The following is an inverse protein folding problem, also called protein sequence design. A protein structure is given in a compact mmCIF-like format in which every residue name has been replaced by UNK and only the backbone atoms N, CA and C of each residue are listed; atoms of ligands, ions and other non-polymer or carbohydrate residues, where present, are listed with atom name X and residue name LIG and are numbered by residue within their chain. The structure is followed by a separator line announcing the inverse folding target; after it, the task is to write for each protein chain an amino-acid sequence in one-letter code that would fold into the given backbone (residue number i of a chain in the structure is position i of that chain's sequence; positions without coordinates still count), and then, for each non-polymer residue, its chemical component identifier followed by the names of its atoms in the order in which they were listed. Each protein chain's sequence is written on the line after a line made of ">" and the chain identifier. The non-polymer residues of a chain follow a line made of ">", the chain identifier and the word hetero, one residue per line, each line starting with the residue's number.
data_IF_230064486699
#
_entry.id   IF_230064486699
#
_cell.length_a   1.000
_cell.length_b   1.000
_cell.length_c   1.000
_cell.angle_alpha   90.00
_cell.angle_beta   90.00
_cell.angle_gamma   90.00
#
_symmetry.space_group_name_H-M   'P 1'
#
loop_
_entity.id
_entity.type
_entity.pdbx_description
1 polymer ?
#
# COMPACT_ATOMS: atom_id res chain seq x y z
N UNK A 1 -16.55 -0.95 7.39
CA UNK A 1 -16.58 -0.08 6.41
C UNK A 1 -16.11 -0.18 4.75
N UNK A 2 -17.36 -0.05 4.16
CA UNK A 2 -17.23 -0.18 2.48
C UNK A 2 -15.71 0.32 2.12
N UNK A 3 -15.09 -0.44 1.46
CA UNK A 3 -14.22 0.01 0.47
C UNK A 3 -14.27 1.15 -0.47
N UNK A 4 -14.00 1.77 -0.39
CA UNK A 4 -14.45 3.28 -1.72
C UNK A 4 -14.24 2.96 -3.30
N UNK A 5 -13.19 1.80 -3.28
CA UNK A 5 -13.06 1.51 -4.19
C UNK A 5 -14.33 0.50 -4.70
N UNK A 6 -14.48 -0.76 -3.67
CA UNK A 6 -15.58 -1.79 -3.86
C UNK A 6 -16.48 -1.19 -4.25
N UNK A 7 -17.10 0.19 -3.52
CA UNK A 7 -18.33 0.76 -3.81
C UNK A 7 -18.64 1.50 -4.88
N UNK A 8 -17.45 1.94 -5.37
CA UNK A 8 -17.52 2.49 -6.72
C UNK A 8 -17.76 1.25 -7.92
N UNK A 9 -17.15 0.74 -7.76
CA UNK A 9 -17.47 -0.88 -8.54
C UNK A 9 -18.84 -1.53 -8.69
N UNK A 10 -19.69 -1.31 -6.73
CA UNK A 10 -21.01 -1.68 -7.23
C UNK A 10 -21.16 -0.72 -8.18
N UNK A 11 -21.33 0.50 -7.63
CA UNK A 11 -22.10 1.54 -8.53
C UNK A 11 -22.04 1.54 -9.94
N UNK A 12 -20.36 1.31 -10.61
CA UNK A 12 -20.56 0.95 -11.96
C UNK A 12 -21.44 -0.13 -12.15
N UNK A 13 -21.65 -1.38 -11.31
CA UNK A 13 -22.52 -2.48 -11.76
C UNK A 13 -23.91 -2.33 -11.86
N UNK A 14 -24.61 -1.18 -10.76
CA UNK A 14 -25.76 -0.87 -10.86
C UNK A 14 -26.37 -0.02 -12.03
N UNK A 15 -25.40 1.42 -12.25
CA UNK A 15 -25.49 1.58 -13.06
C UNK A 15 -25.57 1.15 -14.64
N UNK A 16 -24.88 0.06 -15.02
CA UNK A 16 -24.82 -0.83 -16.24
C UNK A 16 -26.20 -1.62 -16.32
N UNK A 17 -26.58 -2.23 -14.75
CA UNK A 17 -28.19 -3.11 -14.51
C UNK A 17 -29.24 -1.76 -14.85
N UNK A 18 -28.87 -0.58 -14.45
CA UNK A 18 -30.33 0.09 -14.68
C UNK A 18 -30.40 0.41 -16.28
N UNK A 19 -29.05 0.45 -16.78
CA UNK A 19 -29.01 0.92 -18.05
C UNK A 19 -29.83 -0.40 -19.12
N UNK A 20 -29.54 -1.32 -18.95
CA UNK A 20 -29.82 -2.61 -19.79
C UNK A 20 -30.85 -2.91 -19.23
N UNK A 21 -32.23 -3.05 -17.62
CA UNK A 21 -33.18 -2.50 -17.89
C UNK A 21 -34.32 -1.30 -18.25
N UNK A 22 -33.57 -0.17 -18.40
CA UNK A 22 -34.54 0.96 -18.98
C UNK A 22 -33.79 1.27 -19.52
N UNK A 23 -33.21 1.15 -20.51
CA UNK A 23 -32.66 1.88 -21.60
C UNK A 23 -32.20 3.11 -21.68
N UNK A 24 -31.98 3.76 -20.26
CA UNK A 24 -31.90 4.97 -20.15
C UNK A 24 -30.63 5.33 -19.48
N UNK A 25 -30.00 6.25 -19.63
CA UNK A 25 -28.83 6.45 -19.08
C UNK A 25 -29.25 7.84 -18.12
N UNK A 26 -29.43 7.78 -16.44
CA UNK A 26 -29.70 8.30 -15.27
C UNK A 26 -28.49 9.47 -15.51
N UNK A 27 -29.20 10.69 -15.82
CA UNK A 27 -28.13 11.56 -15.27
C UNK A 27 -28.12 11.94 -13.95
N UNK A 28 -27.82 11.71 -13.04
CA UNK A 28 -27.57 11.73 -11.79
C UNK A 28 -27.29 13.40 -11.79
N UNK A 29 -28.18 14.59 -11.47
CA UNK A 29 -27.88 15.78 -11.01
C UNK A 29 -26.90 15.44 -9.88
N UNK A 30 -25.28 15.61 -10.20
CA UNK A 30 -25.00 15.96 -8.91
C UNK A 30 -24.86 17.51 -8.95
N UNK A 31 -25.93 17.72 -8.00
CA UNK A 31 -26.17 18.43 -7.03
C UNK A 31 -25.42 18.47 -6.08
N UNK A 32 -23.98 19.12 -5.98
CA UNK A 32 -22.86 19.52 -5.47
C UNK A 32 -23.29 19.54 -3.89
N UNK A 33 -23.35 18.12 -2.99
CA UNK A 33 -24.35 18.24 -1.61
C UNK A 33 -22.76 19.01 -1.24
N UNK A 34 -22.71 20.43 -1.07
CA UNK A 34 -21.84 21.43 -0.01
C UNK A 34 -22.86 21.28 1.37
N UNK A 35 -22.68 20.33 1.72
CA UNK A 35 -23.25 20.33 3.22
C UNK A 35 -23.00 19.46 4.31
N UNK A 36 -22.08 19.09 4.92
CA UNK A 36 -21.50 18.82 6.26
C UNK A 36 -20.68 17.16 5.83
N UNK A 37 -19.64 17.77 5.44
CA UNK A 37 -17.94 17.38 5.44
C UNK A 37 -17.40 17.26 7.00
N UNK A 38 -17.73 18.44 7.12
CA UNK A 38 -17.79 18.16 9.27
C UNK A 38 -18.38 17.74 10.15
N UNK A 39 -19.36 16.29 9.41
CA UNK A 39 -19.34 15.55 10.84
C UNK A 39 -19.24 14.06 10.33
N UNK A 40 -18.95 13.97 9.61
CA UNK A 40 -18.01 12.28 9.24
C UNK A 40 -16.92 12.32 10.94
N UNK A 41 -17.85 11.32 11.55
CA UNK A 41 -17.12 11.25 13.06
C UNK A 41 -15.62 10.04 12.50
N UNK A 42 -14.50 10.71 12.37
CA UNK A 42 -13.66 9.84 12.10
C UNK A 42 -12.83 8.59 13.08
N UNK A 43 -14.26 7.70 13.43
CA UNK A 43 -14.21 6.67 14.34
C UNK A 43 -14.59 5.51 13.03
N UNK A 44 -13.81 5.13 12.12
CA UNK A 44 -13.92 4.15 11.24
C UNK A 44 -12.63 3.44 11.97
N UNK A 45 -13.21 2.54 13.00
CA UNK A 45 -12.39 1.43 13.58
C UNK A 45 -12.07 0.51 12.79
N UNK A 46 -10.47 0.83 12.22
CA UNK A 46 -10.27 0.06 11.00
C UNK A 46 -9.70 -1.28 12.17
N UNK A 47 -10.35 -2.45 12.12
CA UNK A 47 -9.96 -3.58 13.08
C UNK A 47 -8.41 -3.61 13.04
N UNK A 48 -7.83 -3.95 11.36
CA UNK A 48 -6.33 -3.75 10.94
C UNK A 48 -5.60 -2.87 10.81
N UNK A 49 -4.49 -2.94 11.22
CA UNK A 49 -3.56 -1.63 10.65
C UNK A 49 -3.13 -1.74 9.28
N UNK A 50 -2.68 -2.83 8.33
CA UNK A 50 -1.81 -2.87 7.73
C UNK A 50 -2.61 -3.36 6.30
N UNK A 51 -3.08 -2.62 5.24
CA UNK A 51 -3.46 -3.05 3.81
C UNK A 51 -2.32 -3.61 3.03
N UNK A 52 -2.02 -5.38 2.91
CA UNK A 52 -0.99 -5.75 2.59
C UNK A 52 -1.52 -6.67 1.03
N UNK A 53 -0.53 -6.53 0.29
CA UNK A 53 -1.15 -7.13 -1.14
C UNK A 53 0.46 -7.58 -1.21
N UNK A 54 0.24 -8.79 -2.70
CA UNK A 54 1.43 -9.19 -3.36
C UNK A 54 0.92 -9.94 -4.42
N UNK A 55 1.11 -10.32 -5.32
CA UNK A 55 1.06 -11.21 -6.52
C UNK A 55 1.97 -12.76 -6.32
N UNK A 56 1.12 -13.46 -6.33
CA UNK A 56 1.39 -14.97 -6.21
C UNK A 56 1.71 -15.53 -7.94
N UNK A 57 2.55 -16.22 -8.30
CA UNK A 57 2.99 -17.20 -9.43
C UNK A 57 3.25 -18.47 -8.92
N UNK A 58 2.56 -19.42 -9.61
CA UNK A 58 2.60 -20.77 -9.76
C UNK A 58 1.58 -21.93 -10.60
N UNK A 59 1.56 -22.57 -10.39
CA UNK A 59 1.47 -24.03 -11.31
C UNK A 59 -0.17 -24.36 -11.06
N UNK A 60 -0.87 -23.97 -10.23
CA UNK A 60 -2.16 -24.66 -9.49
C UNK A 60 -2.28 -23.94 -8.49
N UNK A 61 -3.06 -22.36 -8.70
CA UNK A 61 -2.75 -21.65 -7.02
C UNK A 61 -3.82 -21.99 -6.77
N UNK A 62 -4.47 -22.75 -5.75
CA UNK A 62 -5.80 -23.24 -4.82
C UNK A 62 -6.66 -21.96 -4.57
N UNK A 63 -6.89 -21.24 -5.26
CA UNK A 63 -7.73 -19.01 -4.76
C UNK A 63 -8.28 -19.60 -3.65
N UNK A 64 -9.58 -20.78 -3.79
CA UNK A 64 -10.43 -20.82 -3.11
C UNK A 64 -9.62 -21.61 -1.13
N UNK A 65 -9.40 -22.09 -1.56
CA UNK A 65 -8.39 -22.98 -0.01
C UNK A 65 -7.88 -21.45 0.76
N UNK A 66 -6.82 -20.79 -0.13
CA UNK A 66 -6.09 -19.99 -0.08
C UNK A 66 -6.44 -18.33 0.62
N UNK A 67 -8.10 -18.62 -0.01
CA UNK A 67 -9.21 -17.36 0.59
C UNK A 67 -9.42 -17.91 2.01
N UNK A 68 -10.14 -18.90 2.27
CA UNK A 68 -9.59 -19.62 3.61
C UNK A 68 -9.04 -19.44 4.64
N UNK A 69 -7.97 -19.76 3.85
CA UNK A 69 -6.62 -19.67 5.30
C UNK A 69 -6.44 -18.10 5.92
N UNK A 70 -6.67 -17.23 4.56
CA UNK A 70 -6.36 -16.01 5.05
C UNK A 70 -7.22 -15.25 5.82
N UNK A 71 -8.87 -15.21 5.70
CA UNK A 71 -10.06 -15.35 5.99
C UNK A 71 -9.25 -15.33 7.84
N UNK A 72 -8.50 -16.38 8.45
CA UNK A 72 -8.03 -16.14 10.06
C UNK A 72 -7.11 -15.78 10.07
N UNK A 73 -6.24 -14.56 9.35
CA UNK A 73 -5.37 -13.59 8.96
C UNK A 73 -5.66 -12.22 9.35
N UNK A 74 -6.78 -12.25 8.77
CA UNK A 74 -7.60 -10.25 8.23
C UNK A 74 -9.18 -10.46 8.05
N UNK A 75 -9.25 -9.12 7.15
CA UNK A 75 -10.38 -9.05 6.40
C UNK A 75 -9.91 -8.51 5.25
N UNK A 76 -11.28 -7.78 4.86
CA UNK A 76 -11.24 -7.23 3.39
C UNK A 76 -10.35 -8.02 1.94
N UNK A 77 -10.56 -9.45 2.05
CA UNK A 77 -9.87 -10.30 1.01
C UNK A 77 -10.04 -10.10 0.01
N UNK A 78 -9.16 -9.89 -0.93
CA UNK A 78 -9.82 -9.86 -2.86
C UNK A 78 -8.92 -10.84 -2.93
N UNK A 79 -8.90 -11.75 -3.50
CA UNK A 79 -8.05 -12.54 -3.90
C UNK A 79 -8.74 -13.29 -5.54
N UNK A 80 -7.77 -12.25 -6.64
CA UNK A 80 -8.11 -12.52 -7.92
C UNK A 80 -6.93 -12.71 -8.70
N UNK A 81 -7.64 -12.98 -10.09
CA UNK A 81 -6.39 -13.75 -10.89
C UNK A 81 -6.70 -15.19 -11.48
N UNK A 82 -5.69 -15.55 -12.22
CA UNK A 82 -5.86 -16.91 -13.18
C UNK A 82 -5.57 -18.32 -11.72
N UNK A 83 -5.50 -19.46 -12.20
CA UNK A 83 -4.69 -20.70 -11.10
C UNK A 83 -3.23 -20.79 -11.53
N UNK A 84 -2.88 -19.73 -12.21
CA UNK A 84 -1.19 -19.52 -12.47
C UNK A 84 -0.64 -18.32 -11.96
N UNK A 85 -1.08 -17.20 -11.93
CA UNK A 85 -1.19 -15.91 -11.84
C UNK A 85 -2.24 -15.33 -10.53
N UNK A 86 -2.06 -15.25 -9.54
CA UNK A 86 -3.43 -14.51 -8.31
C UNK A 86 -2.51 -12.79 -7.60
N UNK A 87 -3.48 -12.01 -7.92
CA UNK A 87 -2.85 -10.85 -6.78
C UNK A 87 -3.92 -10.99 -5.63
N UNK A 88 -3.42 -10.91 -4.52
CA UNK A 88 -3.50 -10.82 -3.10
C UNK A 88 -3.61 -9.50 -2.57
N UNK A 89 -4.68 -9.32 -1.61
CA UNK A 89 -4.95 -8.34 -0.97
C UNK A 89 -5.85 -8.16 0.38
N UNK A 90 -5.18 -7.58 1.64
CA UNK A 90 -6.06 -8.25 2.53
C UNK A 90 -5.45 -7.06 3.65
N UNK A 91 -6.31 -6.94 4.63
CA UNK A 91 -6.23 -5.66 5.43
C UNK A 91 -5.80 -6.95 6.73
N UNK A 92 -4.59 -6.37 7.56
CA UNK A 92 -3.92 -7.84 8.44
C UNK A 92 -3.12 -6.92 9.50
N UNK A 93 -2.70 -7.20 10.65
CA UNK A 93 -1.60 -6.95 11.60
C UNK A 93 -0.72 -7.54 11.26
N UNK A 94 -0.26 -8.64 10.46
CA UNK A 94 0.57 -9.37 10.51
C UNK A 94 1.42 -9.84 8.69
N UNK A 95 1.61 -8.68 8.11
CA UNK A 95 2.18 -8.44 7.07
C UNK A 95 3.01 -9.37 6.46
N UNK A 96 4.05 -10.17 7.18
CA UNK A 96 5.24 -11.18 7.48
C UNK A 96 4.07 -12.76 7.31
N UNK A 97 3.32 -12.52 7.87
CA UNK A 97 2.72 -13.68 7.77
C UNK A 97 1.55 -13.91 6.86
N UNK A 98 1.17 -12.91 6.31
CA UNK A 98 0.56 -13.20 5.13
C UNK A 98 1.28 -13.53 4.18
N UNK A 99 2.91 -13.04 3.93
CA UNK A 99 3.57 -13.38 2.50
C UNK A 99 3.91 -14.33 2.67
N UNK A 100 4.55 -14.83 3.77
CA UNK A 100 4.85 -16.13 4.58
C UNK A 100 3.63 -17.55 3.93
N UNK A 101 2.36 -17.30 4.23
CA UNK A 101 1.37 -17.86 3.51
C UNK A 101 1.39 -17.94 1.85
N UNK A 102 1.24 -16.85 1.03
CA UNK A 102 1.31 -16.82 -0.05
C UNK A 102 2.54 -17.41 -0.42
N UNK A 103 3.46 -17.51 -0.24
CA UNK A 103 5.06 -18.04 -0.65
C UNK A 103 4.53 -19.57 -0.69
N UNK A 104 4.10 -20.32 -0.15
CA UNK A 104 3.70 -21.61 0.00
C UNK A 104 3.01 -21.70 -1.47
N UNK A 105 2.11 -20.83 -2.02
CA UNK A 105 1.71 -21.08 -2.91
C UNK A 105 2.27 -20.77 -4.47
N UNK A 106 3.86 -20.68 -4.11
CA UNK A 106 3.99 -19.95 -5.10
C UNK A 106 5.29 -19.04 -5.27
N UNK A 107 6.16 -18.31 -6.36
CA UNK A 107 6.38 -17.11 -6.26
C UNK A 107 5.95 -15.93 -6.01
N UNK A 108 6.48 -14.66 -4.88
CA UNK A 108 5.56 -14.04 -4.92
C UNK A 108 6.63 -12.60 -5.01
N UNK A 109 5.66 -11.71 -5.67
CA UNK A 109 6.02 -10.54 -6.69
C UNK A 109 5.34 -9.19 -6.04
N UNK A 110 5.85 -7.87 -6.06
CA UNK A 110 5.22 -6.96 -6.00
C UNK A 110 4.28 -6.64 -4.45
N UNK A 111 5.20 -7.43 -4.17
CA UNK A 111 5.16 -7.33 -2.03
C UNK A 111 4.80 -5.61 -1.69
N UNK A 112 3.61 -5.27 -1.23
CA UNK A 112 3.10 -3.69 -0.94
C UNK A 112 2.55 -3.93 0.62
N UNK A 113 2.84 -3.21 1.98
CA UNK A 113 2.33 -2.91 2.93
C UNK A 113 2.43 -1.41 3.08
N UNK A 114 0.72 -0.79 3.27
CA UNK A 114 0.64 0.38 3.30
C UNK A 114 -0.06 0.42 5.06
N UNK A 115 0.53 1.53 6.33
CA UNK A 115 -0.06 1.84 7.32
C UNK A 115 -1.08 2.40 6.81
N UNK A 116 -2.78 2.17 6.70
CA UNK A 116 -3.89 2.69 7.02
C UNK A 116 -3.88 3.79 8.18
N UNK A 117 -3.23 3.48 9.22
CA UNK A 117 -3.53 3.86 10.46
C UNK A 117 -2.97 5.37 10.37
N UNK A 118 -1.53 5.18 9.99
CA UNK A 118 -0.71 6.74 10.11
C UNK A 118 -1.04 7.10 8.66
N UNK A 119 -1.70 6.52 7.28
CA UNK A 119 -2.61 7.29 6.61
C UNK A 119 -3.72 8.44 6.90
N UNK A 120 -4.70 7.98 7.95
CA UNK A 120 -5.34 8.35 7.96
C UNK A 120 -5.03 9.65 9.41
N UNK A 121 -4.06 9.60 9.98
CA UNK A 121 -3.65 10.43 11.00
C UNK A 121 -2.87 11.27 9.96
N UNK A 122 -2.11 11.27 9.22
CA UNK A 122 -1.72 12.12 8.11
C UNK A 122 -2.66 13.33 7.51
N UNK A 123 -3.63 12.38 6.63
CA UNK A 123 -4.58 13.57 6.56
C UNK A 123 -5.45 14.57 7.49
N UNK A 124 -5.38 14.16 9.12
CA UNK A 124 -5.95 14.53 9.71
C UNK A 124 -4.83 15.67 10.34
N UNK A 125 -3.57 15.84 10.17
CA UNK A 125 -2.73 16.36 10.86
C UNK A 125 -1.71 17.26 9.91
N UNK A 126 -1.67 17.76 8.48
CA UNK A 126 -0.95 18.29 7.81
C UNK A 126 -0.69 19.93 8.71
N UNK A 127 0.33 19.58 9.85
CA UNK A 127 0.54 21.04 10.35
C UNK A 127 1.29 22.31 9.55
N UNK A 128 2.56 21.51 8.48
CA UNK A 128 2.93 22.07 7.26
C UNK A 128 2.45 22.02 6.17
N UNK A 129 2.57 23.05 5.31
CA UNK A 129 1.72 22.84 3.77
C UNK A 129 2.53 22.10 2.89
N UNK A 130 3.68 21.59 3.34
CA UNK A 130 4.99 20.85 2.79
C UNK A 130 5.34 19.65 3.28
N UNK A 131 4.91 18.56 2.63
CA UNK A 131 5.00 17.07 2.77
C UNK A 131 6.46 16.50 2.60
N UNK A 132 7.32 15.86 3.63
CA UNK A 132 8.70 15.46 3.75
C UNK A 132 8.86 14.02 3.57
N UNK A 133 8.96 13.64 2.50
CA UNK A 133 9.17 11.97 1.69
C UNK A 133 10.41 11.52 2.05
N UNK A 134 10.64 10.68 2.17
CA UNK A 134 12.17 9.49 2.47
C UNK A 134 12.14 8.52 1.84
N UNK A 135 13.17 7.43 1.49
CA UNK A 135 12.93 5.89 2.03
C UNK A 135 13.56 5.41 3.01
N UNK A 136 13.23 4.22 3.14
CA UNK A 136 13.41 3.32 4.39
C UNK A 136 14.92 3.25 4.68
N UNK A 137 15.61 3.88 3.67
CA UNK A 137 17.46 3.92 3.58
C UNK A 137 17.53 5.34 4.60
N UNK A 138 16.78 6.45 4.90
CA UNK A 138 17.54 7.07 5.67
C UNK A 138 17.81 6.86 6.96
N UNK A 139 17.40 5.93 7.41
CA UNK A 139 17.82 5.48 8.80
C UNK A 139 17.59 6.21 10.01
N UNK A 140 16.42 7.27 10.39
CA UNK A 140 16.12 8.16 10.70
C UNK A 140 15.54 7.27 12.41
N UNK A 141 15.68 7.47 13.13
CA UNK A 141 14.69 7.21 14.78
C UNK A 141 13.54 7.76 14.18
N UNK A 142 12.52 6.13 14.93
CA UNK A 142 11.15 6.93 14.63
C UNK A 142 10.10 7.65 15.02
N UNK A 143 10.91 8.25 16.38
CA UNK A 143 10.40 9.54 16.80
C UNK A 143 10.54 10.50 16.12
N UNK A 144 11.60 10.78 15.49
CA UNK A 144 12.12 11.96 14.25
C UNK A 144 11.12 11.68 13.34
N UNK A 145 10.71 10.64 12.88
CA UNK A 145 9.80 10.48 11.70
C UNK A 145 8.24 11.06 11.96
N UNK A 146 7.92 10.22 13.29
CA UNK A 146 6.27 10.88 13.86
C UNK A 146 6.56 11.95 14.04
N UNK A 147 7.53 12.95 14.97
CA UNK A 147 7.80 14.16 15.56
C UNK A 147 7.31 15.05 14.19
N UNK A 148 7.74 15.04 13.01
CA UNK A 148 7.96 15.95 11.77
C UNK A 148 6.73 15.12 11.29
N UNK A 149 6.11 14.15 11.09
CA UNK A 149 5.71 13.71 10.01
C UNK A 149 6.25 13.78 8.78
N UNK A 150 7.52 12.79 8.82
CA UNK A 150 7.98 12.22 7.90
C UNK A 150 7.67 11.29 7.19
N UNK A 151 7.39 10.96 5.76
CA UNK A 151 6.58 10.13 5.05
C UNK A 151 7.81 8.99 5.03
N UNK A 152 7.71 7.94 4.48
CA UNK A 152 8.78 6.44 4.64
C UNK A 152 8.42 5.69 3.72
N UNK A 153 8.74 6.05 2.20
CA UNK A 153 8.57 5.03 1.40
C UNK A 153 9.39 3.68 1.28
N UNK A 154 8.73 2.59 1.68
CA UNK A 154 10.10 1.65 2.07
C UNK A 154 11.09 0.82 1.04
N UNK A 155 11.72 0.41 1.14
CA UNK A 155 12.35 -0.26 0.03
C UNK A 155 12.08 -1.76 0.68
N UNK A 156 12.42 -3.24 -0.21
CA UNK A 156 11.82 -4.48 -0.24
C UNK A 156 13.14 -4.88 0.16
N UNK A 157 13.25 -5.97 0.60
CA UNK A 157 14.53 -6.90 1.01
C UNK A 157 14.12 -8.36 1.12
N UNK A 158 15.07 -9.42 0.91
CA UNK A 158 14.77 -10.76 0.68
C UNK A 158 15.41 -11.51 1.61
N UNK A 159 15.54 -12.74 1.98
CA UNK A 159 16.47 -13.48 2.29
C UNK A 159 16.04 -14.48 1.28
N UNK A 160 17.02 -15.14 0.17
CA UNK A 160 16.36 -16.30 -0.51
C UNK A 160 14.58 -16.11 -1.30
N UNK A 161 14.42 -17.38 -0.82
CA UNK A 161 12.60 -16.67 -1.27
C UNK A 161 11.88 -15.78 -0.67
N UNK A 162 12.33 -16.12 0.92
CA UNK A 162 11.46 -14.71 1.67
C UNK A 162 11.76 -13.35 1.63
N UNK A 163 10.57 -12.78 1.79
CA UNK A 163 10.39 -11.51 1.14
C UNK A 163 9.81 -10.58 2.04
N UNK A 164 10.74 -9.35 2.31
CA UNK A 164 9.99 -8.63 3.42
C UNK A 164 10.09 -7.00 2.86
N UNK A 165 9.06 -6.16 3.62
CA UNK A 165 8.83 -4.67 3.28
C UNK A 165 9.28 -4.37 4.58
N UNK A 166 10.80 -3.28 4.14
CA UNK A 166 12.12 -3.03 5.13
C UNK A 166 11.05 -1.91 6.09
N UNK A 167 11.33 -2.22 7.82
CA UNK A 167 10.85 -1.47 8.64
C UNK A 167 8.83 -1.43 9.09
N UNK A 168 8.57 -2.64 8.03
CA UNK A 168 7.01 -2.88 8.47
C UNK A 168 7.13 -4.04 8.56
N UNK A 169 7.50 -5.38 7.34
CA UNK A 169 7.32 -6.49 8.08
C UNK A 169 8.61 -7.33 8.55
N UNK A 170 9.42 -6.30 8.58
CA UNK A 170 11.34 -6.99 9.64
C UNK A 170 11.31 -5.97 9.63
N UNK A 171 11.62 -5.45 11.26
CA UNK A 171 12.10 -4.81 12.49
C UNK A 171 14.05 -4.53 11.86
N UNK A 172 14.19 -3.42 12.74
CA UNK A 172 16.02 -3.96 12.65
C UNK A 172 16.45 -4.43 13.32
N UNK A 173 16.00 -5.08 14.62
CA UNK A 173 16.23 -6.18 15.36
C UNK A 173 16.58 -7.44 14.93
N UNK A 174 15.12 -7.90 13.93
CA UNK A 174 14.68 -9.27 13.28
C UNK A 174 15.66 -8.96 11.99
N UNK A 175 15.71 -8.26 11.47
CA UNK A 175 16.90 -7.90 10.77
C UNK A 175 18.37 -8.68 10.63
N UNK A 176 18.67 -7.91 11.69
CA UNK A 176 20.02 -8.59 12.67
C UNK A 176 19.77 -9.48 12.68
N UNK A 177 19.13 -10.13 13.60
CA UNK A 177 18.76 -12.10 14.12
C UNK A 177 18.78 -13.01 13.21
N UNK A 178 18.08 -11.95 11.67
CA UNK A 178 18.00 -12.88 10.18
C UNK A 178 19.93 -12.93 9.76
N UNK A 179 20.21 -11.76 9.53
CA UNK A 179 21.35 -11.99 9.00
C UNK A 179 22.67 -12.56 9.64
N UNK A 180 22.58 -12.46 11.23
CA UNK A 180 23.61 -14.10 11.61
C UNK A 180 23.14 -15.28 11.65
N UNK A 181 21.44 -15.56 11.63
CA UNK A 181 21.31 -17.11 11.42
C UNK A 181 20.70 -17.54 9.90
N UNK A 182 20.71 -16.39 9.06
CA UNK A 182 20.50 -17.14 8.02
C UNK A 182 21.67 -17.39 6.66
N UNK A 183 21.84 -18.24 5.96
CA UNK A 183 23.10 -19.13 5.33
C UNK A 183 23.17 -18.08 3.96
N UNK A 184 22.08 -17.46 3.54
CA UNK A 184 21.78 -16.61 2.47
C UNK A 184 21.83 -14.76 2.31
N UNK A 185 22.98 -14.01 2.13
CA UNK A 185 22.91 -13.22 2.13
C UNK A 185 21.72 -12.16 1.75
N UNK A 186 21.16 -11.52 2.26
CA UNK A 186 20.51 -9.83 2.07
C UNK A 186 20.21 -9.72 0.76
N UNK A 187 19.15 -9.57 -0.14
CA UNK A 187 19.09 -8.57 -1.59
C UNK A 187 18.06 -6.88 -0.93
N UNK A 188 18.31 -6.37 -1.28
CA UNK A 188 16.94 -5.12 -1.52
C UNK A 188 16.86 -5.14 -2.98
N UNK A 189 15.63 -4.48 -3.02
CA UNK A 189 15.18 -3.97 -4.36
C UNK A 189 14.62 -2.55 -4.27
N UNK A 190 14.90 -1.83 -4.83
CA UNK A 190 14.20 -0.17 -4.51
C UNK A 190 12.67 -0.27 -4.97
N UNK A 191 12.14 0.65 -4.15
CA UNK A 191 10.73 0.56 -4.12
C UNK A 191 10.36 1.19 -5.92
N UNK A 192 9.31 1.23 -6.67
CA UNK A 192 8.97 0.88 -8.08
C UNK A 192 8.14 2.29 -7.89
N UNK A 193 8.46 2.68 -9.27
CA UNK A 193 7.62 4.39 -9.58
C UNK A 193 6.06 4.53 -9.59
N UNK A 194 5.81 2.68 -9.10
CA UNK A 194 4.45 2.84 -9.25
C UNK A 194 4.31 3.07 -7.18
N UNK A 195 4.70 2.64 -6.65
CA UNK A 195 5.03 2.69 -5.14
C UNK A 195 5.29 4.33 -4.80
N UNK A 196 6.19 5.08 -5.45
CA UNK A 196 6.63 6.59 -5.41
C UNK A 196 4.81 7.31 -6.03
N UNK A 197 4.49 7.13 -7.04
CA UNK A 197 3.33 7.83 -7.31
C UNK A 197 2.32 7.31 -6.57
N UNK A 198 1.61 6.46 -6.11
CA UNK A 198 0.67 6.27 -4.82
C UNK A 198 1.23 6.87 -3.47
N UNK A 199 2.18 7.02 -3.44
CA UNK A 199 2.31 8.05 -2.35
C UNK A 199 2.17 9.42 -2.54
N UNK A 200 2.51 10.18 -3.15
CA UNK A 200 3.28 11.38 -4.09
C UNK A 200 1.05 12.12 -4.44
N UNK A 201 0.58 10.75 -5.02
CA UNK A 201 -1.04 11.14 -5.16
C UNK A 201 -1.68 11.36 -4.19
N UNK A 202 -1.24 10.68 -3.20
CA UNK A 202 -2.01 10.24 -1.61
C UNK A 202 -1.86 12.10 -1.19
N UNK A 203 -0.53 12.18 -0.75
CA UNK A 203 0.10 13.18 -0.65
C UNK A 203 -0.14 14.91 -1.08
N UNK A 204 -0.77 14.69 -2.61
CA UNK A 204 -1.10 15.92 -2.91
C UNK A 204 -2.07 15.95 -3.16
N UNK A 205 -3.62 15.53 -1.87
CA UNK A 205 -4.40 15.72 -1.92
C UNK A 205 -4.91 16.57 -0.57
N UNK A 206 -3.33 16.05 0.29
CA UNK A 206 -3.08 16.70 1.91
C UNK A 206 -2.50 17.96 1.92
N UNK A 207 -1.24 18.12 1.16
CA UNK A 207 -0.18 19.16 0.84
C UNK A 207 -0.51 20.32 -0.30
N UNK A 208 0.26 21.35 -0.22
CA UNK A 208 0.45 21.94 -0.81
C UNK A 208 1.61 21.65 -2.29
N UNK A 209 2.74 20.85 -1.16
CA UNK A 209 4.28 20.74 -2.08
C UNK A 209 4.36 19.60 -1.27
N UNK A 210 5.47 19.31 -1.81
CA UNK A 210 6.31 17.73 -1.20
C UNK A 210 7.91 17.99 -1.86
N UNK A 211 8.53 17.75 -0.50
CA UNK A 211 10.46 17.27 -0.82
C UNK A 211 10.26 15.91 -0.51
N UNK A 212 10.95 15.25 -1.34
CA UNK A 212 11.30 13.72 -1.67
C UNK A 212 12.77 13.37 -1.51
N UNK A 213 13.63 12.97 -0.27
CA UNK A 213 14.65 12.91 -0.13
C UNK A 213 15.34 10.85 0.12
N UNK A 214 15.87 10.88 -1.17
CA UNK A 214 16.16 9.74 -1.26
C UNK A 214 17.88 9.51 -1.30
N UNK A 215 18.02 7.48 -1.43
CA UNK A 215 19.86 7.54 -1.59
C UNK A 215 19.98 8.35 -3.15
N UNK A 216 20.95 8.41 -3.06
CA UNK A 216 21.62 9.04 -4.33
C UNK A 216 21.53 8.35 -5.82
N UNK A 217 21.55 9.04 -6.67
CA UNK A 217 21.33 7.98 -7.97
C UNK A 217 22.55 7.03 -8.09
N UNK A 218 23.09 7.76 -7.95
CA UNK A 218 24.61 6.75 -7.89
C UNK A 218 24.85 5.39 -7.44
N UNK A 219 24.08 5.28 -6.17
CA UNK A 219 23.87 4.11 -4.99
C UNK A 219 23.04 3.16 -5.01
N UNK A 220 21.96 3.39 -5.76
CA UNK A 220 20.32 2.97 -5.84
C UNK A 220 19.62 3.81 -7.27
N UNK A 221 18.68 3.07 -7.79
CA UNK A 221 17.52 3.51 -8.75
C UNK A 221 16.31 4.04 -8.07
N UNK A 222 16.44 4.14 -6.94
CA UNK A 222 15.49 5.07 -5.90
C UNK A 222 15.25 5.98 -6.49
N UNK A 223 15.67 7.27 -6.65
CA UNK A 223 16.10 8.26 -7.18
C UNK A 223 15.53 8.50 -8.11
N UNK A 224 15.57 7.32 -8.95
CA UNK A 224 15.38 7.73 -10.35
C UNK A 224 13.45 7.01 -10.52
N UNK A 225 13.16 6.51 -9.51
CA UNK A 225 11.97 5.76 -9.28
C UNK A 225 11.15 6.98 -9.06
N UNK A 226 11.34 7.93 -8.00
CA UNK A 226 11.26 8.74 -7.44
C UNK A 226 10.84 9.99 -8.50
N UNK A 227 11.98 10.10 -9.29
CA UNK A 227 11.77 11.16 -10.47
C UNK A 227 10.99 10.64 -11.32
N UNK A 228 10.69 9.61 -11.72
CA UNK A 228 10.28 9.47 -12.77
C UNK A 228 8.42 9.10 -11.99
N UNK A 229 7.76 8.79 -11.38
CA UNK A 229 6.69 9.01 -10.38
C UNK A 229 6.45 10.68 -10.44
N UNK A 230 6.82 11.51 -10.12
CA UNK A 230 6.99 13.36 -9.94
C UNK A 230 6.14 13.17 -11.09
N UNK A 231 7.06 12.95 -12.39
CA UNK A 231 6.79 13.90 -13.44
C UNK A 231 4.73 13.16 -13.73
N UNK A 232 4.16 12.08 -12.79
CA UNK A 232 2.94 11.57 -13.29
C UNK A 232 2.08 12.14 -12.44
N UNK A 233 2.65 13.22 -11.10
CA UNK A 233 1.66 13.81 -10.55
C UNK A 233 2.02 15.42 -10.33
N UNK A 234 1.03 16.21 -11.49
CA UNK A 234 1.52 17.47 -11.64
C UNK A 234 0.97 18.65 -10.82
N UNK A 235 0.33 17.83 -9.62
CA UNK A 235 -0.30 18.96 -8.53
C UNK A 235 0.87 18.96 -7.56
N UNK A 236 1.93 18.66 -7.46
CA UNK A 236 3.56 18.73 -6.81
C UNK A 236 4.35 19.46 -7.48
N UNK A 237 4.66 20.81 -7.75
CA UNK A 237 5.78 21.78 -7.50
C UNK A 237 7.27 21.00 -6.93
#
# INVERSE_FOLDING_TARGET
>A
VLDAGAQGFVDLLEGINEFITSGKITESNLDLIDEDVNNIDATTNEKYRYCTECIIIGENIPRRKLQEILMDHGDSIVLAGTKTKAKVHIHSDEPKKIFSICSEYGSISGEKTDDMIKQQSDAHKAQYPTAVIVDSGCDLPDEIIDSLNIHVIPVKLNFGDVHYVDKVSLTSKEFWNELEKNPVHPQTSQPSPGDFRRQYQFLSSHYESAISIHIPEKASGTYQSAVTASKTVPKFP
#
